data_IF_210021022363
#
_entry.id   IF_210021022363
#
_cell.length_a   1.000
_cell.length_b   1.000
_cell.length_c   1.000
_cell.angle_alpha   90.00
_cell.angle_beta   90.00
_cell.angle_gamma   90.00
#
_symmetry.space_group_name_H-M   'P 1'
#
loop_
_entity.id
_entity.type
_entity.pdbx_description
1 polymer ?
#
# COMPACT_ATOMS: atom_id res chain seq x y z
N UNK A 1 -11.97 -1.43 6.24
CA UNK A 1 -11.24 -0.26 5.48
C UNK A 1 -10.97 -0.68 4.13
N UNK A 2 -11.94 -0.42 3.20
CA UNK A 2 -11.64 -0.71 1.70
C UNK A 2 -11.26 0.48 0.81
N UNK A 3 -9.93 0.18 0.48
CA UNK A 3 -9.07 1.38 -0.29
C UNK A 3 -9.76 2.53 -0.01
N UNK A 4 -9.57 3.10 1.48
CA UNK A 4 -9.29 4.22 2.08
C UNK A 4 -8.04 4.19 2.98
N UNK A 5 -7.41 3.38 3.42
CA UNK A 5 -6.04 4.16 4.46
C UNK A 5 -5.16 4.53 3.65
N UNK A 6 -4.61 4.38 2.36
CA UNK A 6 -4.00 4.97 1.54
C UNK A 6 -3.89 6.51 1.62
N UNK A 7 -4.89 6.86 1.63
CA UNK A 7 -5.40 8.94 1.74
C UNK A 7 -4.74 9.09 2.91
N UNK A 8 -4.89 8.29 4.38
CA UNK A 8 -3.62 8.75 5.40
C UNK A 8 -2.73 9.58 5.51
N UNK A 9 -2.25 10.87 6.02
CA UNK A 9 -1.42 11.36 5.80
C UNK A 9 -0.24 10.86 6.63
N UNK A 10 -0.65 10.48 7.60
CA UNK A 10 0.37 9.33 8.91
C UNK A 10 -0.79 8.04 9.12
N UNK A 11 -0.02 7.26 8.50
CA UNK A 11 -1.00 5.64 8.75
C UNK A 11 -0.63 5.47 10.07
N UNK A 12 0.34 5.59 10.93
CA UNK A 12 0.29 5.20 12.10
C UNK A 12 -0.58 5.35 12.92
N UNK A 13 -0.74 7.01 13.61
CA UNK A 13 -1.68 7.61 13.81
C UNK A 13 -2.83 6.93 12.89
N UNK A 14 -3.30 6.74 11.89
CA UNK A 14 -4.98 6.72 11.48
C UNK A 14 -4.69 4.54 12.13
N UNK A 15 -3.45 4.00 12.42
CA UNK A 15 -4.09 2.67 13.09
C UNK A 15 -3.70 2.54 14.27
N UNK A 16 -3.40 4.09 15.07
CA UNK A 16 -3.67 4.28 16.26
C UNK A 16 -5.45 4.48 17.25
N UNK A 17 -5.90 4.99 15.72
CA UNK A 17 -7.09 5.83 16.30
C UNK A 17 -8.08 4.13 16.05
N UNK A 18 -7.81 3.40 15.27
CA UNK A 18 -8.55 2.33 14.88
C UNK A 18 -8.50 1.47 15.88
N UNK A 19 -7.27 1.26 16.20
CA UNK A 19 -6.66 -0.04 18.03
C UNK A 19 -7.93 0.88 18.89
N UNK A 20 -7.72 2.55 19.13
CA UNK A 20 -8.40 2.93 20.25
C UNK A 20 -9.89 2.09 20.12
N UNK A 21 -10.58 2.59 18.95
CA UNK A 21 -11.73 2.02 18.86
C UNK A 21 -12.35 0.78 18.73
N UNK A 22 -11.48 -0.23 18.21
CA UNK A 22 -11.72 -1.89 18.04
C UNK A 22 -11.92 -1.90 19.51
N UNK A 23 -12.40 -2.58 20.01
CA UNK A 23 -12.49 -3.89 21.35
C UNK A 23 -11.14 -4.70 20.87
N UNK A 24 -10.83 -5.47 22.64
CA UNK A 24 -9.64 -6.13 22.52
C UNK A 24 -9.93 -7.80 21.81
N UNK A 25 -9.29 -7.84 21.14
CA UNK A 25 -9.62 -9.00 20.07
C UNK A 25 -10.40 -8.92 18.84
N UNK A 26 -10.72 -7.53 18.65
CA UNK A 26 -11.57 -7.11 17.06
C UNK A 26 -10.63 -7.61 16.36
N UNK A 27 -11.19 -7.45 14.96
CA UNK A 27 -10.18 -7.43 13.83
C UNK A 27 -10.14 -6.32 13.05
N UNK A 28 -9.55 -5.79 12.62
CA UNK A 28 -8.74 -4.61 11.51
C UNK A 28 -8.83 -5.53 10.34
N UNK A 29 -9.77 -5.39 8.83
CA UNK A 29 -9.62 -6.01 7.48
C UNK A 29 -9.23 -4.98 6.86
N UNK A 30 -8.91 -4.74 6.19
CA UNK A 30 -8.38 -3.64 5.07
C UNK A 30 -7.74 -4.13 3.63
N UNK A 31 -7.90 -3.41 2.53
CA UNK A 31 -7.26 -3.22 1.20
C UNK A 31 -6.89 -1.82 0.95
N UNK A 32 -5.75 -1.58 0.53
CA UNK A 32 -4.83 -0.25 0.23
C UNK A 32 -4.39 -0.77 -1.23
N UNK A 33 -4.41 0.63 -2.06
CA UNK A 33 -3.16 0.36 -3.27
C UNK A 33 -1.81 0.69 -3.24
N UNK A 34 -0.84 -0.24 -3.83
CA UNK A 34 0.51 -0.69 -3.36
C UNK A 34 0.78 0.25 -4.79
N UNK A 35 2.35 0.28 -4.51
CA UNK A 35 3.48 1.29 -5.06
C UNK A 35 3.65 0.69 -6.54
N UNK A 36 3.21 -0.35 -7.26
CA UNK A 36 3.19 -0.82 -8.82
C UNK A 36 1.64 -0.36 -9.23
N UNK A 37 0.65 0.35 -8.15
CA UNK A 37 -0.37 0.69 -9.24
C UNK A 37 -0.02 1.70 -10.09
N UNK A 38 -0.19 2.11 -11.58
CA UNK A 38 0.00 2.44 -12.60
C UNK A 38 1.38 2.92 -13.15
N UNK A 39 2.19 1.73 -12.57
CA UNK A 39 3.98 1.47 -12.71
C UNK A 39 3.90 2.26 -14.69
N UNK A 40 3.10 1.86 -15.25
CA UNK A 40 3.23 2.01 -16.88
C UNK A 40 3.07 3.78 -17.07
N UNK A 41 1.94 4.10 -16.25
CA UNK A 41 1.41 5.82 -16.63
C UNK A 41 2.83 6.74 -15.75
N UNK A 42 3.30 6.14 -14.44
CA UNK A 42 4.30 6.27 -14.03
C UNK A 42 5.57 6.37 -15.37
N UNK A 43 5.77 5.33 -15.41
CA UNK A 43 6.87 5.48 -16.70
C UNK A 43 7.17 6.39 -17.45
N UNK A 44 5.68 6.03 -18.47
CA UNK A 44 5.78 7.37 -19.50
C UNK A 44 5.73 9.19 -19.09
N UNK A 45 5.08 9.34 -17.78
CA UNK A 45 5.78 10.41 -16.99
C UNK A 45 7.02 10.69 -17.00
N UNK A 46 7.66 10.36 -16.25
CA UNK A 46 9.50 10.27 -16.00
C UNK A 46 9.83 10.48 -17.37
N UNK A 47 9.45 10.38 -18.43
CA UNK A 47 9.88 10.59 -20.11
C UNK A 47 9.55 11.89 -20.46
N UNK A 48 8.80 12.62 -19.73
CA UNK A 48 8.14 14.19 -20.26
C UNK A 48 8.89 15.01 -19.34
N UNK A 49 8.91 14.61 -17.94
CA UNK A 49 9.30 15.88 -17.10
C UNK A 49 10.22 14.61 -15.60
N UNK A 50 10.32 15.87 -14.90
CA UNK A 50 10.95 15.34 -13.69
C UNK A 50 10.04 15.32 -12.41
N UNK A 51 8.96 15.73 -12.66
CA UNK A 51 8.01 16.12 -11.42
C UNK A 51 7.09 14.59 -10.97
N UNK A 52 6.66 14.52 -9.84
CA UNK A 52 5.28 13.69 -9.68
C UNK A 52 4.16 13.67 -10.15
N UNK A 53 3.61 12.66 -11.02
CA UNK A 53 2.63 13.04 -11.46
C UNK A 53 1.76 11.98 -11.10
N UNK A 54 2.01 10.96 -10.62
CA UNK A 54 1.01 9.68 -9.61
C UNK A 54 1.97 9.70 -8.54
N UNK A 55 0.59 9.45 -7.56
CA UNK A 55 0.79 9.44 -6.68
C UNK A 55 1.46 7.92 -5.89
N UNK A 56 3.03 8.55 -4.89
CA UNK A 56 3.31 6.97 -4.38
C UNK A 56 2.84 6.41 -3.48
N UNK A 57 2.75 5.45 -3.31
CA UNK A 57 1.24 4.76 -2.57
C UNK A 57 3.04 4.14 -1.70
N UNK A 58 2.33 3.70 -0.30
CA UNK A 58 3.28 3.21 0.76
C UNK A 58 3.56 1.23 0.39
N UNK A 59 4.60 0.82 0.59
CA UNK A 59 5.29 -0.25 0.20
C UNK A 59 4.47 -1.29 1.98
N UNK A 60 4.08 -2.43 1.66
CA UNK A 60 3.70 -3.74 1.97
C UNK A 60 4.63 -4.09 3.28
N UNK A 61 6.19 -3.59 2.99
CA UNK A 61 6.58 -4.04 4.24
C UNK A 61 6.53 -2.83 5.13
N UNK A 62 6.65 -1.56 4.43
CA UNK A 62 6.43 -0.57 6.16
C UNK A 62 4.76 -0.36 6.15
N UNK A 63 3.93 -0.56 5.52
CA UNK A 63 2.75 -0.81 5.98
C UNK A 63 2.65 -2.30 7.66
N UNK A 64 3.56 -3.25 7.30
CA UNK A 64 3.73 -4.07 7.93
C UNK A 64 4.27 -3.84 9.08
N UNK A 65 5.61 -3.17 9.15
CA UNK A 65 6.24 -2.41 9.93
C UNK A 65 5.00 -1.38 10.93
N UNK A 66 5.05 -0.43 10.17
CA UNK A 66 3.87 0.37 10.96
C UNK A 66 2.57 -0.69 12.00
N UNK A 67 1.60 -2.01 11.32
CA UNK A 67 0.96 -2.55 11.98
C UNK A 67 2.31 -3.19 13.53
N UNK A 68 2.84 -3.52 13.06
CA UNK A 68 3.92 -3.84 14.23
C UNK A 68 4.80 -2.96 15.08
N UNK A 69 4.65 -1.78 15.20
CA UNK A 69 4.74 -0.88 16.07
C UNK A 69 3.31 -0.06 16.80
N UNK A 70 2.42 -0.94 16.22
CA UNK A 70 1.01 -0.36 17.13
C UNK A 70 0.86 -1.26 18.11
N UNK A 71 -0.64 -1.78 18.58
CA UNK A 71 -1.01 -2.41 19.77
C UNK A 71 -1.85 -3.56 18.63
N UNK A 72 -1.56 -4.18 17.33
CA UNK A 72 -2.21 -4.71 16.95
C UNK A 72 -0.99 -6.25 17.12
N UNK A 73 -1.78 -7.16 16.59
CA UNK A 73 -0.99 -8.77 17.28
C UNK A 73 -1.33 -9.81 15.62
N UNK A 74 -0.41 -10.21 14.73
CA UNK A 74 -0.90 -11.29 14.23
C UNK A 74 -1.10 -10.58 12.72
N UNK A 75 -0.27 -9.82 12.33
CA UNK A 75 -0.78 -8.92 10.61
C UNK A 75 -0.50 -9.71 9.84
N UNK A 76 -1.24 -10.19 9.35
CA UNK A 76 -0.95 -11.23 7.92
C UNK A 76 -0.96 -10.44 6.56
N UNK A 77 -0.58 -10.52 5.62
CA UNK A 77 -0.65 -9.46 4.61
C UNK A 77 -0.28 -10.28 3.03
N UNK A 78 -1.00 -9.71 2.18
CA UNK A 78 -1.26 -10.46 0.81
C UNK A 78 -1.42 -9.19 -0.52
N UNK A 79 -0.46 -9.48 -1.63
CA UNK A 79 -0.69 -8.90 -2.75
C UNK A 79 -1.91 -9.10 -3.68
N UNK A 80 -2.14 -8.88 -4.24
CA UNK A 80 -2.62 -9.40 -5.63
C UNK A 80 -2.90 -7.92 -7.06
N UNK A 81 -2.43 -8.61 -8.14
CA UNK A 81 -2.74 -7.90 -9.41
C UNK A 81 -3.51 -7.96 -10.30
N UNK A 82 -3.90 -6.53 -10.81
CA UNK A 82 -4.78 -6.45 -11.43
C UNK A 82 -4.59 -5.25 -12.76
N UNK A 83 -4.45 -6.01 -14.19
CA UNK A 83 -4.32 -4.90 -14.97
C UNK A 83 -5.58 -5.03 -15.69
N UNK A 84 -6.25 -3.52 -15.74
CA UNK A 84 -6.98 -2.86 -16.88
C UNK A 84 -6.76 -2.67 -18.06
N UNK A 85 -7.18 -2.78 -19.06
CA UNK A 85 -6.91 -2.61 -20.70
C UNK A 85 -7.96 -1.32 -21.50
N UNK A 86 -7.28 -0.67 -21.49
CA UNK A 86 -7.85 0.55 -22.56
C UNK A 86 -7.20 0.76 -23.74
N UNK A 87 -8.43 0.62 -24.17
CA UNK A 87 -8.11 1.10 -26.31
C UNK A 87 -7.28 2.44 -25.72
N UNK A 88 -7.15 3.61 -25.42
CA UNK A 88 -6.20 5.01 -25.41
C UNK A 88 -6.15 5.37 -24.23
N UNK A 89 -4.98 5.95 -23.81
CA UNK A 89 -4.06 6.28 -22.45
C UNK A 89 -5.04 7.68 -22.31
N UNK A 90 -5.76 8.60 -22.70
CA UNK A 90 -6.86 9.39 -23.18
C UNK A 90 -7.80 8.74 -21.62
N UNK A 91 -8.50 8.22 -21.93
CA UNK A 91 -9.76 7.26 -21.76
C UNK A 91 -9.25 6.88 -19.85
N UNK A 92 -8.22 6.18 -19.86
CA UNK A 92 -7.10 5.62 -18.50
C UNK A 92 -7.47 7.33 -18.15
N UNK A 93 -6.85 8.44 -17.98
CA UNK A 93 -6.63 9.49 -17.48
C UNK A 93 -7.93 10.10 -17.09
N UNK A 94 -9.00 9.96 -18.01
CA UNK A 94 -10.60 10.59 -17.86
C UNK A 94 -10.91 9.76 -16.47
N UNK A 95 -10.89 8.61 -16.94
CA UNK A 95 -11.22 7.28 -15.57
C UNK A 95 -10.94 7.78 -14.49
N UNK A 96 -9.32 8.04 -13.66
CA UNK A 96 -8.66 8.71 -12.90
C UNK A 96 -9.38 9.96 -12.24
N UNK A 97 -9.59 10.86 -13.05
CA UNK A 97 -10.13 12.01 -12.77
C UNK A 97 -11.39 11.71 -12.44
N UNK A 98 -12.37 11.43 -13.11
CA UNK A 98 -13.74 10.66 -12.69
C UNK A 98 -13.52 9.85 -11.55
N UNK A 99 -13.39 9.21 -11.15
CA UNK A 99 -13.05 8.55 -9.98
C UNK A 99 -12.65 9.41 -8.34
N UNK A 100 -11.76 10.74 -9.16
CA UNK A 100 -11.53 11.30 -8.31
C UNK A 100 -9.91 11.36 -7.28
N UNK A 101 -9.38 9.96 -8.24
CA UNK A 101 -8.11 9.67 -7.89
C UNK A 101 -6.53 10.35 -8.21
N UNK A 102 -6.52 12.18 -8.08
CA UNK A 102 -5.71 12.61 -8.60
C UNK A 102 -4.63 12.49 -7.48
N UNK A 103 -3.69 12.82 -8.24
CA UNK A 103 -1.94 12.80 -7.25
C UNK A 103 -2.70 14.10 -6.91
N UNK A 104 -2.12 13.96 -5.17
CA UNK A 104 -1.84 15.08 -3.79
C UNK A 104 -0.57 14.99 -3.67
N UNK A 105 0.40 14.75 -4.14
CA UNK A 105 1.77 15.10 -3.48
C UNK A 105 2.20 16.89 -3.58
N UNK A 106 2.90 17.12 -2.80
CA UNK A 106 3.00 18.12 -1.85
C UNK A 106 3.52 19.19 -3.24
N UNK A 107 4.24 18.32 -4.18
CA UNK A 107 5.90 18.74 -5.00
C UNK A 107 4.66 18.65 -6.26
N UNK A 108 3.80 18.39 -6.62
CA UNK A 108 3.27 18.20 -7.90
C UNK A 108 2.92 19.45 -8.19
N UNK A 109 2.73 19.55 -9.89
CA UNK A 109 2.93 20.55 -10.67
C UNK A 109 1.18 21.16 -10.29
N UNK A 110 1.11 22.84 -10.02
CA UNK A 110 0.22 23.56 -9.53
C UNK A 110 -0.17 23.87 -10.89
N UNK A 111 -0.84 23.66 -11.82
CA UNK A 111 -1.29 23.78 -13.58
C UNK A 111 -1.98 23.07 -13.96
N UNK A 112 -2.21 23.96 -15.53
CA UNK A 112 -2.79 23.01 -16.61
C UNK A 112 -1.29 22.35 -17.21
N UNK A 113 -1.75 20.87 -17.97
CA UNK A 113 -0.70 20.58 -18.32
C UNK A 113 -0.41 20.98 -19.61
N UNK A 114 0.84 20.86 -19.99
CA UNK A 114 0.93 21.68 -21.60
C UNK A 114 0.49 20.73 -22.42
N UNK A 115 -0.18 20.89 -23.46
CA UNK A 115 -0.39 20.06 -24.58
C UNK A 115 0.67 19.28 -25.32
N UNK A 116 1.81 20.05 -25.28
CA UNK A 116 3.06 19.32 -25.60
C UNK A 116 3.63 17.81 -24.68
N UNK A 117 3.05 18.37 -23.52
CA UNK A 117 3.28 16.97 -22.72
C UNK A 117 2.33 16.48 -22.59
N UNK A 118 1.17 16.55 -23.05
CA UNK A 118 0.01 15.50 -22.86
C UNK A 118 0.48 14.71 -24.23
N UNK A 119 0.92 15.29 -25.11
CA UNK A 119 1.15 14.74 -26.56
C UNK A 119 2.26 13.58 -26.38
N UNK A 120 3.34 13.90 -25.82
CA UNK A 120 4.38 12.94 -25.51
C UNK A 120 4.19 11.76 -24.46
N UNK A 121 2.90 12.16 -23.39
CA UNK A 121 2.54 10.67 -22.41
C UNK A 121 2.33 10.07 -23.37
N UNK A 122 1.45 10.32 -24.09
CA UNK A 122 0.45 9.22 -24.95
C UNK A 122 1.58 8.71 -26.23
N UNK A 123 1.85 9.36 -26.18
CA UNK A 123 3.33 8.61 -27.38
C UNK A 123 4.08 7.63 -26.71
N UNK A 124 4.83 8.12 -25.37
CA UNK A 124 4.97 6.93 -24.77
C UNK A 124 4.12 5.93 -24.34
N UNK A 125 3.21 6.24 -24.00
CA UNK A 125 2.18 5.13 -23.32
C UNK A 125 1.70 3.97 -24.82
N UNK A 126 1.78 4.36 -25.89
CA UNK A 126 1.48 3.77 -26.64
C UNK A 126 2.46 2.60 -26.97
N UNK A 127 4.02 2.99 -26.45
CA UNK A 127 5.01 1.83 -25.95
C UNK A 127 4.35 0.64 -25.41
N UNK A 128 3.26 0.38 -24.99
CA UNK A 128 2.64 -0.56 -24.14
C UNK A 128 1.74 -1.20 -24.59
N UNK A 129 1.30 -0.75 -25.86
CA UNK A 129 0.27 -1.40 -26.03
C UNK A 129 0.32 -3.14 -26.88
N UNK A 130 -0.11 -4.13 -26.42
CA UNK A 130 0.00 -5.16 -26.41
C UNK A 130 -0.72 -5.67 -28.27
N UNK A 131 -0.40 -7.09 -27.53
CA UNK A 131 -1.37 -7.54 -29.16
C UNK A 131 -2.72 -7.65 -29.82
N UNK A 132 -2.91 -7.25 -28.87
CA UNK A 132 -4.57 -6.53 -29.16
C UNK A 132 -5.09 -5.55 -29.15
N UNK A 133 -4.29 -4.83 -29.24
CA UNK A 133 -4.40 -2.95 -29.36
C UNK A 133 -4.70 -2.25 -28.03
N UNK A 134 -4.59 -3.14 -26.82
CA UNK A 134 -4.77 -2.78 -25.72
C UNK A 134 -3.75 -1.91 -25.02
N UNK A 135 -3.77 -0.74 -24.10
CA UNK A 135 -3.18 0.25 -23.68
C UNK A 135 -3.04 -0.53 -21.90
N UNK A 136 -2.06 -1.32 -21.16
CA UNK A 136 -2.53 -1.80 -19.66
C UNK A 136 -2.44 -1.02 -18.68
N UNK A 137 -3.31 -0.58 -18.03
CA UNK A 137 -2.98 0.00 -16.32
C UNK A 137 -2.56 -1.00 -15.84
N UNK A 138 -1.50 -1.26 -14.39
CA UNK A 138 -1.17 -1.96 -13.85
C UNK A 138 -1.78 -1.54 -12.37
N UNK A 139 -2.44 -2.29 -11.50
CA UNK A 139 -3.06 -2.04 -10.27
C UNK A 139 -2.53 -3.39 -9.52
N UNK A 140 -1.72 -3.13 -7.96
CA UNK A 140 -1.20 -3.41 -7.22
C UNK A 140 -2.18 -3.25 -5.82
N UNK A 141 -3.58 -3.97 -5.37
CA UNK A 141 -3.76 -4.39 -3.79
C UNK A 141 -3.26 -4.84 -3.23
N UNK A 142 -3.01 -4.06 -2.30
CA UNK A 142 -2.39 -5.00 -0.72
C UNK A 142 -3.96 -5.01 0.09
N UNK A 143 -4.16 -6.79 0.91
CA UNK A 143 -4.95 -6.69 1.49
C UNK A 143 -3.93 -7.01 2.65
N UNK A 144 -4.58 -6.75 3.80
CA UNK A 144 -4.18 -6.51 4.91
C UNK A 144 -5.12 -6.93 6.42
N UNK A 145 -4.50 -8.03 7.36
CA UNK A 145 -5.42 -7.68 8.75
C UNK A 145 -4.65 -7.82 9.64
N UNK A 146 -5.48 -7.58 11.23
CA UNK A 146 -4.25 -7.57 12.12
C UNK A 146 -5.56 -7.37 13.30
N UNK A 147 -5.04 -8.13 14.49
CA UNK A 147 -6.13 -8.38 15.52
C UNK A 147 -5.41 -7.10 16.45
N UNK A 148 -6.76 -6.61 17.43
CA UNK A 148 -6.52 -5.64 18.33
C UNK A 148 -6.08 -6.32 19.22
N UNK A 149 -4.52 -6.17 19.52
CA UNK A 149 -3.86 -6.90 20.68
C UNK A 149 -5.16 -6.76 22.51
N UNK A 150 -4.97 -7.61 23.07
CA UNK A 150 -5.86 -7.25 24.47
C UNK A 150 -4.87 -6.30 25.27
N UNK A 151 -5.69 -5.24 25.96
CA UNK A 151 -5.02 -4.61 26.74
C UNK A 151 -3.72 -5.38 27.45
N UNK A 152 -2.02 -4.74 27.20
CA UNK A 152 -1.57 -5.26 28.50
C UNK A 152 -2.16 -4.82 29.65
N UNK A 153 -2.33 -5.31 30.73
CA UNK A 153 -2.21 -5.10 31.97
C UNK A 153 -1.42 -4.35 33.00
N UNK A 154 0.22 -4.32 32.27
CA UNK A 154 1.61 -4.33 32.77
C UNK A 154 2.32 -3.14 31.46
N UNK A 155 2.01 -2.00 31.95
CA UNK A 155 3.16 -1.09 31.44
C UNK A 155 4.08 -1.48 31.74
N UNK A 156 4.89 -2.02 32.90
CA UNK A 156 5.88 -2.10 33.90
C UNK A 156 6.61 -3.28 33.51
N UNK A 157 6.22 -4.68 33.00
CA UNK A 157 7.54 -5.49 32.84
C UNK A 157 7.44 -5.62 31.46
N UNK A 158 9.03 -5.04 30.98
CA UNK A 158 9.74 -5.97 29.80
C UNK A 158 9.95 -7.55 30.57
N UNK A 159 9.10 -8.28 30.23
CA UNK A 159 9.34 -9.31 31.51
C UNK A 159 10.00 -10.39 30.56
N UNK A 160 11.22 -10.80 31.02
CA UNK A 160 12.13 -11.32 30.43
C UNK A 160 11.27 -12.84 30.48
N UNK A 161 11.19 -13.53 28.56
CA UNK A 161 10.79 -14.42 28.70
C UNK A 161 11.86 -15.54 29.82
N UNK A 162 11.41 -15.85 30.73
CA UNK A 162 11.74 -16.76 31.43
C UNK A 162 11.67 -18.36 31.11
N UNK A 163 12.52 -18.57 30.43
CA UNK A 163 12.49 -20.26 29.64
C UNK A 163 13.00 -20.99 31.08
N UNK A 164 11.80 -21.68 31.74
CA UNK A 164 12.94 -22.65 32.19
C UNK A 164 13.58 -23.21 31.97
N UNK A 165 14.84 -23.18 32.67
CA UNK A 165 16.09 -24.53 32.16
C UNK A 165 15.23 -25.70 31.78
N UNK A 166 14.28 -26.59 32.35
CA UNK A 166 14.31 -28.06 32.52
C UNK A 166 13.49 -28.15 31.21
N UNK A 167 13.00 -27.31 30.31
CA UNK A 167 12.55 -27.30 29.03
C UNK A 167 13.45 -27.27 27.88
N UNK A 168 14.48 -26.52 28.03
CA UNK A 168 15.74 -26.47 27.53
C UNK A 168 16.68 -27.92 27.70
N UNK A 169 16.95 -28.13 28.62
CA UNK A 169 17.08 -30.23 28.75
C UNK A 169 16.21 -30.76 28.42
N UNK A 170 14.98 -30.78 28.22
CA UNK A 170 14.37 -32.06 27.80
C UNK A 170 14.77 -31.90 26.33
N UNK A 171 14.77 -31.07 25.70
CA UNK A 171 15.31 -30.68 24.00
C UNK A 171 16.27 -31.54 23.85
N UNK A 172 17.68 -30.73 24.13
CA UNK A 172 19.20 -31.52 24.53
C UNK A 172 19.11 -33.36 24.42
N UNK A 173 18.10 -33.72 24.99
CA UNK A 173 18.18 -35.53 25.52
C UNK A 173 17.58 -36.27 24.31
N UNK A 174 16.93 -35.65 23.64
CA UNK A 174 16.18 -36.11 22.74
C UNK A 174 16.87 -36.57 21.21
N UNK A 175 18.03 -35.72 20.93
CA UNK A 175 19.05 -35.25 20.49
C UNK A 175 20.29 -36.66 20.24
N UNK A 176 20.13 -37.70 20.82
CA UNK A 176 21.40 -38.98 21.29
C UNK A 176 20.35 -40.03 20.58
#
# INVERSE_FOLDING_TARGET
SNLMLHWSVDFTKSLNEIRRVLKPGGLLLFSMVGPDTLQELRYCWAQVDDKPHVHVFVDMHDLRDSLLQTPFSNPVMDVDYFTLLYSKAFILMKELKDLGVQNLALDRQRGLTPKGSLQKLIQAYETFRNTEGKLPATWEIIYGHAWAAEKRTDQNNFNEIKIPLHHIRAQINNIK
#
